data_IF_805138905072
#
_entry.id   IF_805138905072
#
_cell.length_a   1.000
_cell.length_b   1.000
_cell.length_c   1.000
_cell.angle_alpha   90.00
_cell.angle_beta   90.00
_cell.angle_gamma   90.00
#
_symmetry.space_group_name_H-M   'P 1'
#
loop_
_entity.id
_entity.type
_entity.pdbx_description
1 polymer ?
#
# COMPACT_ATOMS: atom_id res chain seq x y z
N UNK A 1 -12.42 18.59 -14.14
CA UNK A 1 -11.25 19.26 -15.15
C UNK A 1 -9.35 19.06 -14.33
N UNK A 2 -9.17 17.96 -14.88
CA UNK A 2 -7.36 18.33 -14.99
C UNK A 2 -7.35 17.02 -15.49
N UNK A 3 -5.55 16.58 -15.10
CA UNK A 3 -5.06 15.43 -15.79
C UNK A 3 -4.01 14.40 -15.06
N UNK A 4 -3.74 13.50 -15.19
CA UNK A 4 -3.03 12.80 -13.97
C UNK A 4 -2.28 12.10 -14.68
N UNK A 5 -1.14 11.92 -14.83
CA UNK A 5 -0.26 10.71 -15.38
C UNK A 5 0.74 10.10 -14.73
N UNK A 6 0.64 8.92 -14.46
CA UNK A 6 1.67 7.68 -13.81
C UNK A 6 2.19 7.03 -14.64
N UNK A 7 3.87 7.69 -14.32
CA UNK A 7 5.28 6.83 -14.97
C UNK A 7 5.05 7.15 -16.77
N UNK A 8 4.69 8.51 -17.15
CA UNK A 8 4.43 9.07 -18.13
C UNK A 8 3.21 8.77 -18.94
N UNK A 9 2.24 7.98 -18.60
CA UNK A 9 0.98 7.16 -19.26
C UNK A 9 -0.10 8.02 -18.75
N UNK A 10 -1.01 8.90 -19.11
CA UNK A 10 -2.18 9.19 -19.26
C UNK A 10 -3.04 8.02 -18.72
N UNK A 11 -3.97 8.93 -17.42
CA UNK A 11 -5.21 7.84 -16.87
C UNK A 11 -6.35 7.53 -17.88
N UNK A 12 -6.33 8.48 -18.48
CA UNK A 12 -7.98 8.46 -19.40
C UNK A 12 -7.40 7.76 -20.61
N UNK A 13 -6.54 8.30 -21.24
CA UNK A 13 -5.93 8.16 -22.60
C UNK A 13 -5.37 6.11 -22.51
N UNK A 14 -4.78 5.89 -21.75
CA UNK A 14 -3.89 4.63 -21.47
C UNK A 14 -4.22 3.93 -19.87
N UNK A 15 -5.67 3.54 -19.60
CA UNK A 15 -5.18 3.27 -18.25
C UNK A 15 -5.27 1.73 -18.22
N UNK A 16 -5.06 1.11 -19.03
CA UNK A 16 -4.47 -0.67 -18.56
C UNK A 16 -3.08 -0.06 -18.60
N UNK A 17 -2.08 0.86 -19.12
CA UNK A 17 -1.05 1.03 -18.70
C UNK A 17 -1.04 1.75 -17.09
N UNK A 18 -1.77 2.19 -17.01
CA UNK A 18 -1.50 2.83 -15.86
C UNK A 18 -1.99 1.90 -14.58
N UNK A 19 -2.97 1.36 -14.55
CA UNK A 19 -3.07 0.47 -14.04
C UNK A 19 -2.26 -1.26 -13.71
N UNK A 20 -1.22 -1.37 -14.51
CA UNK A 20 -0.09 -2.06 -14.35
C UNK A 20 1.25 -1.45 -13.51
N UNK A 21 0.83 0.19 -13.70
CA UNK A 21 1.93 0.52 -12.91
C UNK A 21 1.69 0.97 -11.40
N UNK A 22 0.37 0.88 -11.17
CA UNK A 22 -0.15 0.71 -9.61
C UNK A 22 -0.64 -0.43 -8.65
N UNK A 23 0.04 -0.43 -7.64
CA UNK A 23 -0.42 -1.26 -6.49
C UNK A 23 -1.37 -0.76 -5.87
N UNK A 24 -2.94 -1.02 -5.69
CA UNK A 24 -3.52 -0.42 -4.79
C UNK A 24 -3.71 -1.51 -3.45
N UNK A 25 -4.23 -0.77 -2.14
CA UNK A 25 -4.45 -0.97 -1.07
C UNK A 25 -5.25 -0.41 -0.13
N UNK A 26 -6.68 -0.47 -0.30
CA UNK A 26 -8.10 0.47 0.44
C UNK A 26 -8.02 -0.06 1.11
N UNK A 27 -8.23 0.58 2.37
CA UNK A 27 -8.71 0.70 4.24
C UNK A 27 -9.13 -0.87 4.42
N UNK A 28 -9.99 -0.90 3.54
CA UNK A 28 -10.98 -3.01 3.79
C UNK A 28 -10.64 -3.43 2.64
N UNK A 29 -8.56 -3.78 2.37
CA UNK A 29 -8.93 -5.08 1.35
C UNK A 29 -10.14 -5.92 0.91
N UNK A 30 -10.46 -6.56 -0.30
CA UNK A 30 -11.05 -7.05 -1.26
C UNK A 30 -10.43 -8.57 -0.45
N UNK A 31 -10.22 -9.14 0.23
CA UNK A 31 -10.08 -10.54 0.30
C UNK A 31 -11.03 -11.68 0.24
N UNK A 32 -10.84 -12.42 -0.62
CA UNK A 32 -11.69 -13.72 -0.45
C UNK A 32 -11.24 -14.89 0.31
N UNK A 33 -11.85 -14.55 1.16
CA UNK A 33 -12.03 -14.91 2.79
C UNK A 33 -11.90 -16.99 2.61
N UNK A 34 -12.31 -17.41 1.61
CA UNK A 34 -12.41 -18.55 1.78
C UNK A 34 -11.12 -19.26 1.26
N UNK A 35 -10.23 -18.64 0.37
CA UNK A 35 -9.23 -18.68 -0.06
C UNK A 35 -7.67 -19.04 0.85
N UNK A 36 -6.95 -19.80 1.07
CA UNK A 36 -5.83 -19.24 1.37
C UNK A 36 -5.17 -18.47 1.06
N UNK A 37 -4.14 -17.67 2.02
CA UNK A 37 -3.33 -16.94 1.75
C UNK A 37 -2.55 -17.03 -0.05
N UNK A 38 -1.97 -18.12 0.05
CA UNK A 38 -1.20 -18.89 -1.18
C UNK A 38 -2.15 -18.88 -2.36
N UNK A 39 -3.16 -19.04 -2.17
CA UNK A 39 -4.25 -19.18 -3.69
C UNK A 39 -4.93 -17.97 -3.79
N UNK A 40 -4.73 -17.27 -2.79
CA UNK A 40 -5.33 -15.81 -3.11
C UNK A 40 -4.48 -14.86 -3.89
N UNK A 41 -3.22 -14.63 -3.67
CA UNK A 41 -2.06 -13.77 -3.82
C UNK A 41 -1.74 -15.39 -5.37
N UNK A 42 -2.11 -16.07 -5.59
CA UNK A 42 -2.19 -16.48 -6.73
C UNK A 42 -2.54 -15.84 -7.80
N UNK A 43 -4.13 -16.21 -7.22
CA UNK A 43 -5.18 -15.68 -8.10
C UNK A 43 -5.19 -14.65 -8.26
N UNK A 44 -4.72 -13.26 -7.84
CA UNK A 44 -4.16 -11.95 -8.20
C UNK A 44 -3.11 -11.80 -8.80
N UNK A 45 -1.95 -12.51 -8.91
CA UNK A 45 -1.06 -12.83 -9.86
C UNK A 45 -1.54 -13.03 -11.50
N UNK A 46 -2.12 -14.04 -11.21
CA UNK A 46 -3.48 -14.52 -12.39
C UNK A 46 -4.03 -13.74 -13.20
N UNK A 47 -4.95 -12.57 -12.72
CA UNK A 47 -5.56 -11.06 -12.75
C UNK A 47 -4.28 -10.56 -13.52
N UNK A 48 -3.41 -10.02 -12.70
CA UNK A 48 -2.42 -9.36 -13.65
C UNK A 48 -1.15 -9.72 -14.90
N UNK A 49 -1.84 -11.51 -14.72
CA UNK A 49 -0.98 -12.11 -16.15
C UNK A 49 0.61 -11.92 -16.12
N UNK A 50 0.80 -12.25 -14.79
CA UNK A 50 2.25 -12.39 -14.32
C UNK A 50 2.59 -13.99 -14.88
N UNK A 51 3.66 -13.42 -15.37
CA UNK A 51 4.17 -14.91 -16.01
C UNK A 51 4.77 -16.15 -15.29
N UNK A 52 4.47 -17.39 -15.61
CA UNK A 52 4.76 -18.29 -14.15
C UNK A 52 6.03 -18.47 -13.33
N UNK A 53 7.20 -18.10 -14.45
CA UNK A 53 8.59 -17.98 -13.57
C UNK A 53 8.72 -16.69 -12.77
N UNK A 54 8.11 -15.45 -12.48
CA UNK A 54 8.42 -14.29 -12.15
C UNK A 54 7.03 -14.25 -11.29
N UNK A 55 6.20 -15.08 -11.49
CA UNK A 55 4.99 -15.60 -10.17
C UNK A 55 5.46 -15.84 -9.11
N UNK A 56 6.37 -17.13 -9.11
CA UNK A 56 6.63 -18.35 -8.13
C UNK A 56 8.20 -17.30 -7.40
N UNK A 57 8.93 -16.66 -8.47
CA UNK A 57 9.95 -16.08 -7.79
C UNK A 57 9.48 -14.64 -6.85
N UNK A 58 8.09 -13.78 -7.47
CA UNK A 58 8.14 -12.53 -6.85
C UNK A 58 7.32 -13.22 -5.66
N UNK A 59 6.72 -14.32 -5.60
CA UNK A 59 5.32 -14.29 -4.47
C UNK A 59 6.49 -15.09 -3.29
N UNK A 60 7.43 -15.81 -3.20
CA UNK A 60 8.59 -15.77 -1.56
C UNK A 60 8.94 -14.58 -1.45
N UNK A 61 9.58 -13.59 -1.96
CA UNK A 61 9.96 -12.35 -2.06
C UNK A 61 8.78 -11.45 -1.33
N UNK A 62 7.69 -11.30 -1.89
CA UNK A 62 6.44 -10.55 -1.02
C UNK A 62 6.13 -11.21 0.18
N UNK A 63 6.28 -12.54 0.21
CA UNK A 63 5.29 -13.30 1.41
C UNK A 63 6.98 -12.84 2.38
N UNK A 64 7.79 -12.60 2.22
CA UNK A 64 8.62 -12.77 3.22
C UNK A 64 9.16 -11.60 3.68
N UNK A 65 8.98 -10.21 2.88
CA UNK A 65 8.74 -9.15 2.81
C UNK A 65 7.83 -8.53 3.66
N UNK A 66 6.37 -8.82 3.36
CA UNK A 66 5.27 -8.80 4.28
C UNK A 66 5.29 -9.41 5.77
N UNK A 67 5.90 -10.56 5.98
CA UNK A 67 6.41 -11.48 6.36
C UNK A 67 4.85 -12.07 7.34
N UNK A 68 4.38 -12.98 5.73
CA UNK A 68 3.35 -13.73 5.88
C UNK A 68 3.73 -15.22 5.83
N UNK A 69 4.84 -15.80 5.40
CA UNK A 69 4.95 -16.89 5.09
C UNK A 69 4.19 -18.14 5.81
N UNK A 70 4.96 -17.73 7.51
CA UNK A 70 4.48 -18.68 8.52
C UNK A 70 2.62 -18.93 8.37
N UNK A 71 1.85 -18.60 7.22
CA UNK A 71 0.27 -17.94 7.56
C UNK A 71 0.04 -17.94 6.26
N UNK A 72 0.85 -18.87 5.02
CA UNK A 72 0.83 -19.22 3.57
C UNK A 72 -0.30 -20.04 3.04
N UNK A 73 0.00 -21.06 3.74
CA UNK A 73 -1.56 -22.04 3.89
C UNK A 73 -2.88 -21.97 4.48
N UNK A 74 -2.81 -20.92 5.55
CA UNK A 74 -4.13 -20.67 6.23
C UNK A 74 -5.18 -19.81 5.29
N UNK A 75 -6.50 -20.26 6.00
CA UNK A 75 -7.36 -19.73 5.53
C UNK A 75 -7.61 -18.25 5.89
N UNK A 76 -8.16 -17.03 5.09
CA UNK A 76 -7.92 -15.84 4.95
C UNK A 76 -8.36 -15.28 6.15
N UNK A 77 -10.16 -16.17 6.36
CA UNK A 77 -11.00 -16.18 7.11
C UNK A 77 -10.40 -16.04 8.63
N UNK A 78 -9.31 -16.80 8.62
CA UNK A 78 -8.97 -17.38 9.89
C UNK A 78 -7.60 -16.32 10.45
N UNK A 79 -7.78 -15.76 9.71
CA UNK A 79 -6.45 -14.10 10.19
C UNK A 79 -6.80 -13.52 10.77
N UNK A 80 -5.73 -12.79 11.94
CA UNK A 80 -5.99 -11.60 12.25
C UNK A 80 -5.89 -10.51 11.48
N UNK A 81 -6.65 -8.99 12.24
CA UNK A 81 -6.65 -8.16 11.04
C UNK A 81 -5.37 -7.62 10.88
N UNK A 82 -4.37 -7.15 11.47
CA UNK A 82 -2.95 -7.40 10.77
C UNK A 82 -2.36 -8.28 10.10
N UNK A 83 -3.00 -9.53 10.09
CA UNK A 83 -2.24 -10.23 9.35
C UNK A 83 -2.92 -9.89 7.66
N UNK A 84 -4.53 -10.06 7.61
CA UNK A 84 -5.23 -9.27 6.79
C UNK A 84 -4.64 -8.13 6.02
N UNK A 85 -3.91 -7.13 6.76
CA UNK A 85 -3.75 -5.86 6.54
C UNK A 85 -2.40 -6.48 5.31
N UNK A 86 -1.67 -7.26 6.20
CA UNK A 86 -0.62 -7.58 5.22
C UNK A 86 -0.33 -8.47 4.31
N UNK A 87 -1.58 -9.59 3.99
CA UNK A 87 -2.04 -9.56 2.85
C UNK A 87 -2.33 -8.82 1.89
N UNK A 88 -3.65 -7.83 2.18
CA UNK A 88 -3.85 -6.70 1.34
C UNK A 88 -2.63 -5.86 0.54
N UNK A 89 -1.38 -5.92 1.58
CA UNK A 89 -0.38 -4.93 1.20
C UNK A 89 0.34 -6.28 0.18
N UNK A 90 0.93 -7.19 0.46
CA UNK A 90 1.43 -8.68 -0.67
C UNK A 90 0.40 -8.11 -1.81
N UNK A 91 -0.99 -8.57 -1.87
CA UNK A 91 -1.57 -7.76 -3.36
C UNK A 91 -0.87 -6.93 -3.91
N UNK A 92 -1.10 -5.92 -3.39
CA UNK A 92 -0.78 -4.49 -3.53
C UNK A 92 0.88 -4.53 -4.50
N UNK A 93 1.70 -5.23 -3.89
CA UNK A 93 3.15 -5.50 -4.40
C UNK A 93 3.21 -6.25 -5.77
N UNK A 94 2.66 -7.19 -5.95
CA UNK A 94 2.07 -7.89 -6.90
C UNK A 94 2.63 -7.69 -8.27
N UNK A 95 3.17 -7.51 -9.51
CA UNK A 95 3.71 -6.89 -10.36
C UNK A 95 4.72 -6.36 -9.93
N UNK A 96 5.22 -5.93 -8.92
CA UNK A 96 6.64 -5.22 -8.96
C UNK A 96 6.11 -3.83 -9.18
N UNK A 97 4.90 -2.92 -8.88
CA UNK A 97 4.27 -1.16 -9.51
C UNK A 97 4.95 -0.42 -8.74
N UNK A 98 5.58 0.23 -9.88
CA UNK A 98 6.61 1.75 -9.53
C UNK A 98 5.85 2.30 -8.33
N UNK A 99 4.37 2.64 -8.49
CA UNK A 99 3.48 3.53 -7.49
C UNK A 99 2.93 2.47 -6.57
N UNK A 100 3.19 3.10 -5.40
CA UNK A 100 1.61 2.35 -4.64
C UNK A 100 0.87 2.99 -4.03
N UNK A 101 -0.70 2.80 -4.10
CA UNK A 101 -1.38 3.69 -3.25
C UNK A 101 -1.72 2.72 -1.98
N UNK A 102 -1.52 3.30 -0.55
CA UNK A 102 -2.02 2.36 0.86
C UNK A 102 -3.11 3.65 1.28
N UNK A 103 -4.55 3.18 1.61
CA UNK A 103 -5.38 3.78 2.30
C UNK A 103 -5.44 3.60 3.84
N UNK A 104 -5.21 4.08 4.44
CA UNK A 104 -5.27 3.99 5.70
C UNK A 104 -4.62 2.39 6.10
N UNK A 105 -3.74 2.18 5.77
CA UNK A 105 -2.96 1.12 6.00
C UNK A 105 -2.38 0.71 7.60
N UNK A 106 -2.79 1.44 8.95
CA UNK A 106 -2.42 1.30 10.17
C UNK A 106 -4.09 0.88 10.63
N UNK A 107 -5.01 1.48 9.84
CA UNK A 107 -6.27 1.72 10.85
C UNK A 107 -6.90 0.22 11.61
N UNK A 108 -6.72 0.00 12.83
CA UNK A 108 -7.01 -0.54 13.73
C UNK A 108 -6.33 -2.11 14.13
N UNK A 109 -5.00 -1.52 13.63
CA UNK A 109 -3.79 -2.37 14.22
C UNK A 109 -3.72 -2.18 15.81
N UNK A 110 -2.84 -2.87 16.54
CA UNK A 110 -2.35 -2.42 17.78
C UNK A 110 -1.26 -1.57 17.83
N UNK A 111 -0.42 -1.47 18.78
CA UNK A 111 0.93 -0.08 18.38
C UNK A 111 1.69 -1.10 17.96
N UNK A 112 1.77 -2.50 18.32
CA UNK A 112 2.94 -3.02 17.94
C UNK A 112 3.09 -3.28 16.48
N UNK A 113 1.68 -3.71 15.73
CA UNK A 113 1.92 -3.85 14.31
C UNK A 113 1.89 -2.46 13.32
N UNK A 114 1.48 -1.88 13.93
CA UNK A 114 1.77 -0.34 13.84
C UNK A 114 2.76 0.17 13.50
N UNK A 115 3.33 -0.19 14.40
CA UNK A 115 5.61 0.40 14.08
C UNK A 115 6.22 -0.87 13.16
N UNK A 116 5.43 -1.76 12.79
CA UNK A 116 6.04 -2.89 11.76
C UNK A 116 5.56 -2.55 10.35
N UNK A 117 3.95 -1.89 10.35
CA UNK A 117 3.67 -2.02 8.86
C UNK A 117 4.31 -0.58 8.67
N UNK A 118 4.61 0.76 9.52
CA UNK A 118 5.79 1.81 9.04
C UNK A 118 6.83 1.71 8.73
N UNK A 119 7.78 0.86 9.35
CA UNK A 119 8.63 0.38 9.04
C UNK A 119 8.92 -0.46 7.42
N UNK A 120 7.84 -1.09 7.33
CA UNK A 120 7.40 -2.21 6.12
C UNK A 120 7.30 -1.06 4.90
N UNK A 121 6.71 0.06 5.53
CA UNK A 121 6.14 1.16 4.06
C UNK A 121 7.24 2.06 3.99
N UNK A 122 8.18 2.51 5.07
CA UNK A 122 9.59 2.97 4.74
C UNK A 122 10.59 2.14 4.01
N UNK A 123 10.76 1.02 4.14
CA UNK A 123 11.83 0.47 3.31
C UNK A 123 11.22 0.04 1.90
N UNK A 124 9.81 0.04 1.65
CA UNK A 124 9.04 -0.10 0.18
C UNK A 124 9.48 1.48 -0.30
N UNK A 125 9.29 2.63 0.39
CA UNK A 125 9.85 3.51 -0.14
C UNK A 125 10.82 3.67 -1.10
N UNK A 126 11.92 2.78 -0.85
CA UNK A 126 13.20 2.80 -1.40
C UNK A 126 13.05 2.14 -2.52
N UNK A 127 12.11 1.74 -3.25
CA UNK A 127 12.05 1.06 -4.41
C UNK A 127 10.67 1.10 -5.13
N UNK A 128 9.61 2.01 -4.17
CA UNK A 128 8.64 2.30 -4.82
C UNK A 128 8.43 4.45 -4.70
N UNK A 129 7.01 4.71 -5.23
CA UNK A 129 6.42 5.95 -5.11
C UNK A 129 5.51 5.43 -4.19
N UNK A 130 5.33 6.01 -3.40
CA UNK A 130 4.05 5.78 -2.31
C UNK A 130 3.28 6.94 -2.06
N UNK A 131 1.93 6.77 -1.95
CA UNK A 131 1.14 7.18 -1.87
C UNK A 131 0.15 6.68 -0.57
N UNK A 132 0.02 7.70 0.88
CA UNK A 132 0.16 6.95 1.82
C UNK A 132 -1.55 7.69 2.24
N UNK A 133 -2.30 7.74 2.25
CA UNK A 133 -3.46 8.31 3.13
C UNK A 133 -3.66 7.90 4.51
N UNK A 134 -3.74 9.25 5.78
CA UNK A 134 -4.02 8.99 6.91
C UNK A 134 -4.69 9.95 7.37
N UNK A 135 -5.72 9.37 8.59
CA UNK A 135 -6.21 10.76 9.46
C UNK A 135 -5.16 11.24 10.85
N UNK A 136 -4.26 10.16 11.10
CA UNK A 136 -3.48 10.12 12.07
C UNK A 136 -2.27 10.90 11.82
N UNK A 137 -1.74 12.02 12.27
CA UNK A 137 -0.66 13.19 11.74
C UNK A 137 0.81 12.40 11.90
N UNK A 138 0.70 11.94 13.48
CA UNK A 138 1.69 11.26 14.07
C UNK A 138 2.88 10.21 12.96
N UNK A 139 1.52 9.54 12.27
CA UNK A 139 1.90 8.27 12.06
C UNK A 139 2.16 8.40 10.29
N UNK A 140 1.86 9.68 9.58
CA UNK A 140 2.40 10.26 8.60
C UNK A 140 3.77 10.82 8.54
N UNK A 141 3.78 11.67 9.70
CA UNK A 141 4.98 12.22 10.16
C UNK A 141 6.52 11.44 10.35
N UNK A 142 5.89 10.42 10.69
CA UNK A 142 6.97 9.11 10.53
C UNK A 142 7.23 8.47 9.46
N UNK A 143 6.71 8.59 8.20
CA UNK A 143 6.89 7.84 6.84
C UNK A 143 7.16 8.66 5.92
N UNK A 144 6.63 9.60 6.15
CA UNK A 144 6.15 10.48 4.68
C UNK A 144 7.42 11.36 4.81
N UNK A 145 7.79 12.21 3.76
CA UNK A 145 8.82 13.27 2.94
C UNK A 145 8.26 14.33 3.29
N UNK A 146 6.76 14.20 2.03
CA UNK A 146 5.82 14.89 2.18
C UNK A 146 4.31 15.21 2.40
N UNK A 147 3.58 16.22 3.13
CA UNK A 147 2.34 16.14 3.50
C UNK A 147 1.70 17.02 2.71
N UNK A 148 0.37 16.48 2.49
CA UNK A 148 -0.73 17.31 1.15
C UNK A 148 -2.15 16.95 2.86
N UNK A 149 -2.28 18.60 3.22
CA UNK A 149 -3.35 18.54 3.88
C UNK A 149 -4.74 18.87 2.93
N UNK A 150 -5.80 18.24 2.84
CA UNK A 150 -6.71 18.18 2.48
C UNK A 150 -8.03 18.66 2.98
N UNK A 151 -9.07 20.28 2.88
CA UNK A 151 -10.11 20.58 3.55
C UNK A 151 -10.93 20.58 2.54
N UNK A 152 -12.25 19.97 2.81
CA UNK A 152 -13.27 20.39 2.06
C UNK A 152 -13.03 20.38 0.58
N UNK A 153 -12.02 19.64 -0.13
CA UNK A 153 -11.67 19.36 -1.36
C UNK A 153 -10.58 20.41 -1.99
N UNK A 154 -9.99 21.03 -1.26
CA UNK A 154 -9.03 21.80 -1.56
C UNK A 154 -7.45 21.29 -0.60
N UNK A 155 -6.61 21.50 -1.28
CA UNK A 155 -5.22 21.47 -0.93
C UNK A 155 -4.82 22.82 0.32
N UNK A 156 -4.40 22.69 1.33
CA UNK A 156 -4.67 23.66 2.47
C UNK A 156 -3.36 24.04 2.87
N UNK A 157 -2.37 23.06 2.85
CA UNK A 157 -1.41 22.82 3.02
C UNK A 157 -0.49 21.91 2.05
N UNK A 158 0.34 22.04 1.76
CA UNK A 158 1.98 21.12 1.33
C UNK A 158 2.97 21.39 1.64
N UNK A 159 3.78 20.25 2.52
CA UNK A 159 4.94 21.26 3.09
C UNK A 159 5.36 19.67 3.59
N UNK A 160 6.80 19.82 4.65
CA UNK A 160 7.47 18.57 5.02
C UNK A 160 7.05 18.30 6.40
N UNK A 161 6.54 17.06 7.06
CA UNK A 161 5.93 17.00 8.72
C UNK A 161 6.82 18.36 9.64
N UNK A 162 8.33 18.58 9.62
CA UNK A 162 8.79 18.98 9.95
C UNK A 162 8.01 20.86 10.28
N UNK A 163 7.98 21.40 8.59
CA UNK A 163 7.51 22.42 8.44
C UNK A 163 6.13 22.75 8.61
N UNK A 164 5.27 22.29 8.71
CA UNK A 164 4.31 22.17 9.16
C UNK A 164 3.43 21.83 10.88
N UNK A 165 4.48 21.10 11.40
CA UNK A 165 4.33 21.21 12.86
C UNK A 165 5.21 22.50 13.73
N UNK A 166 5.79 23.38 12.79
CA UNK A 166 6.15 24.35 13.12
C UNK A 166 5.10 25.15 12.73
N UNK A 167 4.26 25.38 11.75
CA UNK A 167 3.35 26.57 11.57
C UNK A 167 2.49 26.28 12.73
N UNK A 168 2.15 25.31 13.08
CA UNK A 168 0.95 24.39 14.14
C UNK A 168 1.39 25.01 15.77
N UNK A 169 2.37 24.78 15.48
CA UNK A 169 2.98 25.48 16.87
C UNK A 169 3.21 27.03 17.45
N UNK A 170 2.91 27.57 15.99
CA UNK A 170 3.22 28.91 16.70
C UNK A 170 1.59 29.65 16.71
N UNK A 171 0.76 28.65 17.14
CA UNK A 171 -0.70 29.35 16.54
C UNK A 171 -1.16 28.67 18.13
#
# INVERSE_FOLDING_TARGET
EGSVKVDGFDILEEPEEVKKRIGYMPEFPPLYLDMTVQEYLNFVSDIKKIDRVTKKRSMEKIMDLVKIGDVRKRLIKNLSKGYRQRVGLAQALIGAPPVLILDEPTVGLDPKQIIEIRNLIKDLGKEHTIILSSHILPEVSAVCERVLIINKGKIVASDTPENLSKRLGDT
#
